data_IF_093132464427
#
_entry.id   IF_093132464427
#
_cell.length_a   1.000
_cell.length_b   1.000
_cell.length_c   1.000
_cell.angle_alpha   90.00
_cell.angle_beta   90.00
_cell.angle_gamma   90.00
#
_symmetry.space_group_name_H-M   'P 1'
#
loop_
_entity.id
_entity.type
_entity.pdbx_description
1 polymer ?
#
# COMPACT_ATOMS: atom_id res chain seq x y z
N UNK A 1 -3.59 -11.36 -15.20
CA UNK A 1 -3.09 -10.59 -14.14
C UNK A 1 -2.15 -11.34 -12.86
N UNK A 2 -0.99 -10.97 -13.18
CA UNK A 2 0.10 -12.45 -12.77
C UNK A 2 0.56 -11.51 -11.48
N UNK A 3 -0.32 -11.44 -10.36
CA UNK A 3 -0.15 -11.19 -8.89
C UNK A 3 0.60 -12.61 -7.99
N UNK A 4 1.65 -12.72 -8.47
CA UNK A 4 2.28 -14.09 -7.88
C UNK A 4 2.47 -14.16 -6.54
N UNK A 5 2.82 -12.92 -5.93
CA UNK A 5 3.09 -13.33 -4.88
C UNK A 5 1.63 -12.95 -3.14
N UNK A 6 0.87 -12.60 -4.07
CA UNK A 6 -0.52 -12.88 -3.51
C UNK A 6 -1.57 -13.91 -3.18
N UNK A 7 -0.85 -14.69 -4.26
CA UNK A 7 -1.00 -16.27 -3.66
C UNK A 7 -0.42 -17.02 -2.49
N UNK A 8 0.99 -16.79 -2.02
CA UNK A 8 2.02 -17.63 -1.45
C UNK A 8 1.40 -17.58 -0.01
N UNK A 9 1.41 -18.29 0.81
CA UNK A 9 0.96 -18.41 1.80
C UNK A 9 2.42 -19.28 2.92
N UNK A 10 3.33 -18.25 3.82
CA UNK A 10 4.15 -19.31 4.52
C UNK A 10 3.71 -19.47 5.57
N UNK A 11 3.68 -21.21 6.17
CA UNK A 11 3.62 -21.50 7.02
C UNK A 11 4.72 -21.20 8.32
N UNK A 12 4.42 -21.02 9.49
CA UNK A 12 5.43 -21.11 9.92
C UNK A 12 5.78 -22.26 11.27
N UNK A 13 4.83 -22.80 11.21
CA UNK A 13 5.23 -24.23 12.07
C UNK A 13 5.92 -25.09 11.06
N UNK A 14 5.19 -25.67 10.03
CA UNK A 14 6.22 -26.22 9.12
C UNK A 14 7.49 -25.93 8.73
N UNK A 15 7.51 -24.66 8.48
CA UNK A 15 8.20 -23.59 7.49
C UNK A 15 8.26 -24.12 6.56
N UNK A 16 6.70 -24.33 5.86
CA UNK A 16 7.01 -24.28 3.97
C UNK A 16 5.80 -23.25 3.66
N UNK A 17 6.14 -22.90 2.48
CA UNK A 17 5.41 -21.84 1.39
C UNK A 17 3.90 -23.05 0.85
N UNK A 18 2.99 -22.56 1.33
CA UNK A 18 1.54 -23.25 0.93
C UNK A 18 0.92 -22.44 -0.31
N UNK A 19 0.16 -22.39 -0.68
CA UNK A 19 -0.63 -21.55 -2.23
C UNK A 19 -2.37 -21.38 -1.11
N UNK A 20 -2.29 -20.15 -0.71
CA UNK A 20 -3.74 -19.77 -0.51
C UNK A 20 -4.16 -18.15 -0.84
N UNK A 21 -4.64 -18.27 -1.79
CA UNK A 21 -4.66 -16.66 -2.92
C UNK A 21 -5.78 -15.75 -1.64
N UNK A 22 -5.45 -14.52 -1.39
CA UNK A 22 -5.78 -13.83 -0.98
C UNK A 22 -5.60 -12.62 -2.02
N UNK A 23 -7.12 -11.94 -1.97
CA UNK A 23 -7.41 -10.54 -2.29
C UNK A 23 -6.15 -9.35 -1.87
N UNK A 24 -5.86 -9.13 -0.93
CA UNK A 24 -4.88 -8.44 -0.23
C UNK A 24 -4.05 -9.02 0.94
N UNK A 25 -2.83 -8.56 1.32
CA UNK A 25 -1.71 -9.11 2.19
C UNK A 25 -1.36 -7.48 3.03
N UNK A 26 -1.15 -8.09 4.48
CA UNK A 26 -0.45 -7.34 5.15
C UNK A 26 0.90 -7.24 5.18
N UNK A 27 1.91 -6.28 4.95
CA UNK A 27 3.40 -6.17 5.15
C UNK A 27 3.57 -5.41 5.75
N UNK A 28 5.47 -5.33 6.15
CA UNK A 28 5.75 -3.81 6.56
C UNK A 28 7.20 -3.36 5.63
N UNK A 29 6.41 -1.89 6.05
CA UNK A 29 7.57 -1.11 4.61
C UNK A 29 9.28 -1.38 5.19
N UNK A 30 9.95 -1.24 4.36
CA UNK A 30 11.28 -1.41 4.40
C UNK A 30 11.83 0.00 4.09
N UNK A 31 11.42 0.24 3.25
CA UNK A 31 12.08 1.72 2.73
C UNK A 31 10.54 2.24 1.74
N UNK A 32 10.93 3.99 1.80
CA UNK A 32 9.54 4.90 1.04
C UNK A 32 10.86 5.12 -0.28
N UNK A 33 10.61 5.21 -1.31
CA UNK A 33 11.38 5.55 -2.15
C UNK A 33 10.27 6.20 -3.19
N UNK A 34 10.93 7.44 -4.45
CA UNK A 34 10.49 7.75 -5.41
C UNK A 34 10.97 6.84 -6.80
N UNK A 35 10.43 6.82 -7.90
CA UNK A 35 10.78 6.21 -9.53
C UNK A 35 10.40 6.80 -10.03
N UNK A 36 11.11 7.08 -11.19
CA UNK A 36 10.53 7.92 -12.49
C UNK A 36 9.94 6.68 -13.55
N UNK A 37 9.58 6.78 -14.40
CA UNK A 37 7.91 6.47 -14.87
C UNK A 37 9.18 6.10 -16.09
N UNK A 38 9.10 4.95 -17.20
CA UNK A 38 8.69 4.95 -18.54
C UNK A 38 8.55 5.90 -19.44
N UNK A 39 9.95 6.44 -20.33
CA UNK A 39 9.10 7.21 -21.16
C UNK A 39 8.23 6.92 -21.86
N UNK A 40 6.94 7.50 -22.63
CA UNK A 40 7.30 9.04 -23.10
C UNK A 40 6.84 10.19 -21.62
N UNK A 41 6.21 9.31 -20.82
CA UNK A 41 5.84 10.26 -19.47
C UNK A 41 6.97 10.50 -18.74
N UNK A 42 6.76 11.62 -18.10
CA UNK A 42 7.79 12.15 -16.91
C UNK A 42 6.60 12.94 -15.76
N UNK A 43 7.48 11.99 -14.22
CA UNK A 43 6.60 12.28 -12.92
C UNK A 43 7.63 11.27 -11.97
N UNK A 44 7.77 12.00 -10.57
CA UNK A 44 8.15 11.48 -9.40
C UNK A 44 7.23 10.79 -8.75
N UNK A 45 7.48 9.26 -8.89
CA UNK A 45 6.00 8.50 -8.69
C UNK A 45 6.32 7.66 -7.19
N UNK A 46 5.54 7.96 -6.50
CA UNK A 46 6.00 7.52 -5.05
C UNK A 46 5.76 5.69 -4.32
N UNK A 47 7.04 5.32 -4.23
CA UNK A 47 6.96 3.79 -4.39
C UNK A 47 7.18 3.46 -2.82
N UNK A 48 6.92 2.74 -2.15
CA UNK A 48 7.34 1.84 -1.07
C UNK A 48 7.72 0.40 -1.60
N UNK A 49 8.90 -0.21 -1.06
CA UNK A 49 9.89 -1.65 -0.71
C UNK A 49 8.78 -2.19 0.94
N UNK A 50 7.97 -3.47 0.17
CA UNK A 50 6.93 -3.88 1.31
C UNK A 50 7.72 -5.40 1.66
N UNK A 51 8.02 -5.50 2.90
CA UNK A 51 8.18 -6.94 3.00
C UNK A 51 6.06 -7.62 3.45
N UNK A 52 6.20 -8.92 2.85
CA UNK A 52 4.85 -9.43 3.05
C UNK A 52 5.04 -10.51 4.02
N UNK A 53 3.47 -10.38 4.64
CA UNK A 53 3.51 -11.74 5.54
C UNK A 53 4.02 -12.99 4.92
N UNK A 54 3.86 -13.26 3.77
CA UNK A 54 4.67 -14.39 3.25
C UNK A 54 6.25 -14.37 2.87
N UNK A 55 6.95 -13.52 3.57
CA UNK A 55 8.41 -13.38 3.47
C UNK A 55 8.86 -12.82 2.57
N UNK A 56 8.30 -12.56 1.27
CA UNK A 56 7.98 -11.98 -0.10
C UNK A 56 8.84 -10.26 0.19
N UNK A 57 9.54 -9.84 -0.53
CA UNK A 57 9.65 -8.28 -0.60
C UNK A 57 9.43 -7.98 -1.92
N UNK A 58 8.19 -7.28 -2.17
CA UNK A 58 7.51 -6.39 -3.24
C UNK A 58 7.87 -4.90 -3.31
N UNK A 59 7.66 -4.61 -4.40
CA UNK A 59 7.86 -3.47 -4.76
C UNK A 59 5.92 -2.52 -4.80
N UNK A 60 5.70 -1.55 -4.20
CA UNK A 60 4.23 -1.52 -4.58
C UNK A 60 4.22 0.62 -4.57
N UNK A 61 3.07 0.48 -5.28
CA UNK A 61 2.70 1.77 -5.55
C UNK A 61 2.02 2.81 -4.73
N UNK A 62 2.08 3.77 -4.17
CA UNK A 62 1.50 4.58 -3.04
C UNK A 62 0.82 5.64 -3.95
N UNK A 63 -0.69 5.16 -3.84
CA UNK A 63 -1.48 6.73 -4.32
C UNK A 63 -2.15 7.51 -3.82
N UNK A 64 -2.30 8.26 -4.65
CA UNK A 64 -2.90 9.85 -3.83
C UNK A 64 -1.73 10.83 -4.01
N UNK A 65 -1.83 12.28 -3.42
CA UNK A 65 -1.05 13.19 -3.79
C UNK A 65 0.27 13.35 -2.75
N UNK A 66 -0.47 12.88 -1.22
CA UNK A 66 0.26 12.94 0.22
C UNK A 66 0.41 11.86 0.90
N UNK A 67 1.53 11.18 1.44
CA UNK A 67 1.73 9.83 2.02
C UNK A 67 1.91 10.39 3.80
N UNK A 68 1.76 9.70 4.29
CA UNK A 68 2.80 9.95 5.84
C UNK A 68 3.37 8.28 6.21
N UNK A 69 3.89 7.59 5.16
CA UNK A 69 4.40 6.20 5.59
C UNK A 69 5.80 6.51 5.58
N UNK A 70 6.52 6.22 6.73
CA UNK A 70 7.40 5.91 7.29
C UNK A 70 7.75 4.27 6.93
N UNK A 71 9.43 4.24 7.24
CA UNK A 71 9.95 3.01 7.18
C UNK A 71 9.01 2.32 8.56
N UNK A 72 9.19 1.12 8.46
CA UNK A 72 8.27 -0.20 9.06
C UNK A 72 7.17 0.37 9.41
N UNK A 73 6.49 1.46 8.96
CA UNK A 73 4.75 1.34 8.88
C UNK A 73 4.18 -0.14 7.93
N UNK A 74 2.85 -0.27 8.93
CA UNK A 74 2.05 -1.45 8.53
C UNK A 74 1.18 -1.22 7.45
N UNK A 75 1.14 -1.82 6.12
CA UNK A 75 0.61 -1.39 5.36
C UNK A 75 -0.30 -2.67 4.82
N UNK A 76 -1.46 -1.91 3.81
CA UNK A 76 -1.99 -2.89 3.51
C UNK A 76 -1.99 -3.16 2.16
N UNK A 77 -1.40 -4.13 1.26
CA UNK A 77 -1.29 -4.49 -0.33
C UNK A 77 -2.41 -5.34 -0.72
N UNK A 78 -2.44 -4.54 -2.57
CA UNK A 78 -3.56 -5.07 -3.39
C UNK A 78 -2.90 -5.54 -4.32
N UNK A 79 -3.20 -6.19 -5.45
CA UNK A 79 -3.22 -6.21 -6.47
C UNK A 79 -3.36 -5.52 -7.44
N UNK A 80 -2.37 -4.93 -8.22
CA UNK A 80 -2.88 -3.85 -9.29
C UNK A 80 -1.21 -3.16 -10.13
N UNK A 81 -1.01 -3.35 -11.30
CA UNK A 81 -0.08 -2.86 -12.18
C UNK A 81 0.27 -1.60 -12.41
N UNK A 82 0.91 -0.87 -11.96
CA UNK A 82 0.80 0.08 -12.67
C UNK A 82 2.12 -0.05 -14.37
N UNK A 83 1.08 0.90 -14.63
CA UNK A 83 1.73 0.82 -16.14
C UNK A 83 2.99 1.45 -16.36
N UNK A 84 3.08 2.22 -16.11
CA UNK A 84 3.94 3.42 -16.33
C UNK A 84 5.65 3.01 -15.76
N UNK A 85 5.09 2.14 -14.49
CA UNK A 85 6.92 1.65 -13.98
C UNK A 85 6.64 0.52 -13.74
N UNK A 86 8.19 -0.17 -14.47
CA UNK A 86 8.80 -1.09 -14.02
C UNK A 86 8.88 -2.00 -12.70
N UNK A 87 8.32 -3.29 -12.96
CA UNK A 87 8.63 -3.94 -11.70
C UNK A 87 7.47 -3.75 -10.38
N UNK A 88 6.86 -2.63 -10.65
CA UNK A 88 5.59 -2.41 -9.69
C UNK A 88 4.03 -2.89 -9.76
N UNK A 89 4.31 -3.84 -9.61
CA UNK A 89 2.93 -5.03 -9.65
C UNK A 89 1.49 -4.87 -8.71
N UNK A 90 1.82 -3.57 -7.62
CA UNK A 90 1.11 -3.56 -6.40
C UNK A 90 0.97 -2.20 -5.48
N UNK A 91 -0.10 -2.44 -5.19
CA UNK A 91 -0.70 -0.96 -4.95
C UNK A 91 -1.06 -0.93 -3.26
N UNK A 92 -0.28 0.11 -2.34
CA UNK A 92 -1.28 0.25 -1.22
C UNK A 92 -1.91 0.76 -0.87
N UNK A 93 -3.09 -0.01 -0.12
CA UNK A 93 -4.84 0.37 0.22
C UNK A 93 -4.78 1.79 0.87
N UNK A 94 -5.40 2.82 0.70
CA UNK A 94 -5.35 4.31 1.68
C UNK A 94 -6.69 3.49 2.73
N UNK A 95 -6.28 4.26 4.08
CA UNK A 95 -7.53 4.32 4.89
C UNK A 95 -7.54 2.91 5.64
N UNK A 96 -6.38 2.24 5.72
CA UNK A 96 -6.01 0.92 6.56
C UNK A 96 -4.64 0.78 7.49
N UNK A 97 -4.45 0.33 8.46
CA UNK A 97 -3.38 0.36 9.31
C UNK A 97 -2.61 1.48 9.56
N UNK A 98 -1.61 1.64 8.67
CA UNK A 98 -0.91 3.15 9.31
C UNK A 98 -0.94 4.16 8.21
N UNK A 99 -1.47 3.31 6.60
CA UNK A 99 -2.08 4.56 5.81
C UNK A 99 -3.67 4.93 6.08
N UNK A 100 -3.13 6.56 6.31
CA UNK A 100 -4.03 7.98 6.49
C UNK A 100 -4.69 8.14 4.96
N UNK A 101 -5.65 8.36 5.20
CA UNK A 101 -6.62 8.75 4.03
C UNK A 101 -6.03 10.02 3.40
N UNK A 102 -5.98 10.19 2.31
CA UNK A 102 -5.81 11.47 1.36
C UNK A 102 -6.39 12.55 2.05
N UNK A 103 -5.98 13.58 2.21
CA UNK A 103 -6.46 14.66 3.05
C UNK A 103 -7.28 15.62 1.86
N UNK A 104 -7.84 16.40 2.11
CA UNK A 104 -8.77 17.54 1.36
C UNK A 104 -9.83 16.94 -0.13
N UNK A 105 -9.54 15.51 -0.39
CA UNK A 105 -10.11 15.07 -1.42
C UNK A 105 -11.55 15.13 -1.58
N UNK A 106 -12.43 15.46 -2.29
CA UNK A 106 -13.64 15.28 -2.41
C UNK A 106 -14.31 14.89 -3.29
N UNK A 107 -13.31 14.16 -4.12
CA UNK A 107 -13.49 13.00 -5.34
C UNK A 107 -13.26 11.57 -5.02
N UNK A 108 -13.69 10.72 -5.61
CA UNK A 108 -12.89 9.39 -5.54
C UNK A 108 -12.82 9.06 -3.92
N UNK A 109 -13.44 9.60 -3.31
CA UNK A 109 -13.19 9.37 -1.69
C UNK A 109 -13.05 7.71 -0.90
N UNK A 110 -13.81 7.09 -1.73
CA UNK A 110 -13.60 5.48 -1.43
C UNK A 110 -11.93 5.16 -1.52
N UNK A 111 -12.08 5.07 -2.56
CA UNK A 111 -10.35 4.61 -3.31
C UNK A 111 -9.05 5.08 -2.70
N UNK A 112 -9.36 6.42 -1.41
CA UNK A 112 -8.45 7.03 -1.39
C UNK A 112 -8.14 7.20 0.45
N UNK A 113 -9.10 6.44 0.89
CA UNK A 113 -9.60 6.31 2.36
C UNK A 113 -10.21 7.95 2.74
N UNK A 114 -10.59 8.78 2.15
CA UNK A 114 -11.17 9.88 2.57
C UNK A 114 -12.58 9.50 3.41
N UNK A 115 -12.91 10.11 4.07
CA UNK A 115 -14.35 9.89 4.96
C UNK A 115 -15.15 11.42 4.20
N UNK A 116 -16.99 11.19 4.57
CA UNK A 116 -17.28 12.19 3.55
C UNK A 116 -17.57 13.41 4.77
N UNK A 117 -17.43 14.45 4.64
CA UNK A 117 -17.04 15.78 5.37
C UNK A 117 -19.02 15.48 5.72
N UNK A 118 -18.82 15.54 6.78
CA UNK A 118 -20.34 15.56 7.25
C UNK A 118 -20.57 14.29 8.39
N UNK A 119 -19.83 13.20 9.00
CA UNK A 119 -19.33 12.74 10.12
C UNK A 119 -18.52 13.29 10.96
N UNK A 120 -18.78 13.56 12.06
CA UNK A 120 -17.70 13.98 13.27
C UNK A 120 -16.49 12.91 13.24
N UNK A 121 -15.45 14.41 13.60
CA UNK A 121 -14.26 13.75 13.54
C UNK A 121 -14.67 13.74 15.41
N UNK A 122 -14.36 12.65 16.02
CA UNK A 122 -14.28 12.43 17.71
C UNK A 122 -12.54 12.93 17.22
N UNK A 123 -12.35 14.36 17.67
CA UNK A 123 -11.10 14.94 18.31
C UNK A 123 -10.67 13.37 19.21
N UNK A 124 -9.63 13.09 18.77
CA UNK A 124 -8.60 12.66 19.90
C UNK A 124 -8.35 13.58 20.95
N UNK A 125 -8.82 14.06 22.34
CA UNK A 125 -8.53 15.07 23.47
C UNK A 125 -6.84 14.73 23.27
N UNK A 126 -6.50 15.80 23.71
CA UNK A 126 -5.05 16.25 24.37
C UNK A 126 -5.13 15.07 25.62
N UNK A 127 -4.02 14.21 25.85
CA UNK A 127 -3.73 13.87 27.08
C UNK A 127 -3.19 14.76 27.95
N UNK A 128 -3.93 15.26 28.87
CA UNK A 128 -3.78 15.79 30.12
C UNK A 128 -1.99 15.54 31.14
#
# INVERSE_FOLDING_TARGET
MKTTSLKKWFNAKDRTFKENPSSFKRGVVLAVRTMTPRKPNSALRKVARVRLSNKQEITAYIPGEGHELAEHSIVLVRGGRVKDLAGVKYHIVRGRFDTTGVAGRQTGRSKYGAKKSGAPKTAAAPAA
#
